data_IF_135310278201
#
_entry.id   IF_135310278201
#
_cell.length_a   1.000
_cell.length_b   1.000
_cell.length_c   1.000
_cell.angle_alpha   90.00
_cell.angle_beta   90.00
_cell.angle_gamma   90.00
#
_symmetry.space_group_name_H-M   'P 1'
#
loop_
_entity.id
_entity.type
_entity.pdbx_description
1 polymer ?
#
# COMPACT_ATOMS: atom_id res chain seq x y z
N UNK A 1 -5.49 17.59 0.52
CA UNK A 1 -4.10 17.36 1.05
C UNK A 1 -4.10 15.65 1.01
N UNK A 2 -3.53 15.25 0.08
CA UNK A 2 -3.80 13.42 0.31
C UNK A 2 -2.78 12.88 1.28
N UNK A 3 -3.47 12.09 1.76
CA UNK A 3 -3.62 11.21 3.32
C UNK A 3 -2.23 10.39 2.75
N UNK A 4 -1.28 9.98 3.27
CA UNK A 4 -0.02 8.86 2.66
C UNK A 4 -0.12 8.28 4.10
N UNK A 5 -0.83 7.29 4.05
CA UNK A 5 -1.28 6.08 5.15
C UNK A 5 0.06 5.74 5.59
N UNK A 6 0.75 5.00 4.17
CA UNK A 6 2.09 4.56 5.60
C UNK A 6 3.31 4.63 4.42
N UNK A 7 4.00 5.37 4.96
CA UNK A 7 5.49 5.90 4.73
C UNK A 7 6.25 4.57 5.19
N UNK A 8 7.09 3.94 4.32
CA UNK A 8 8.01 3.13 4.34
C UNK A 8 7.63 1.73 4.54
N UNK A 9 6.74 1.43 4.44
CA UNK A 9 5.89 -0.12 4.85
C UNK A 9 4.90 -0.58 3.74
N UNK A 10 5.33 -2.01 3.17
CA UNK A 10 4.19 -1.98 2.02
C UNK A 10 2.76 -2.49 2.50
N UNK A 11 1.93 -1.65 1.94
CA UNK A 11 0.69 -1.45 2.21
C UNK A 11 0.23 -3.20 2.15
N UNK A 12 0.27 -4.45 1.46
CA UNK A 12 -0.47 -5.23 1.28
C UNK A 12 0.33 -6.34 2.47
N UNK A 13 1.90 -6.17 2.24
CA UNK A 13 2.69 -7.86 3.40
C UNK A 13 3.24 -7.06 4.78
N UNK A 14 3.17 -5.66 5.15
CA UNK A 14 3.69 -5.26 6.37
C UNK A 14 5.28 -4.73 6.00
N UNK A 15 5.87 -5.32 5.32
CA UNK A 15 7.13 -5.42 5.17
C UNK A 15 7.90 -3.86 4.99
N UNK A 16 9.12 -3.67 5.75
CA UNK A 16 9.89 -2.33 5.71
C UNK A 16 10.00 -2.45 4.19
N UNK A 17 10.06 -1.31 3.38
CA UNK A 17 10.66 -0.53 2.51
C UNK A 17 11.81 0.62 2.27
N UNK A 18 12.38 0.37 4.18
CA UNK A 18 13.75 0.98 4.14
C UNK A 18 14.70 0.29 4.13
N UNK A 19 15.54 0.02 3.01
CA UNK A 19 17.25 -0.71 2.90
C UNK A 19 17.44 0.24 3.57
N UNK A 20 18.57 -0.36 4.10
CA UNK A 20 19.81 0.30 4.75
C UNK A 20 20.53 1.35 3.80
N UNK A 21 20.75 0.67 2.62
CA UNK A 21 21.29 1.28 1.60
C UNK A 21 20.76 2.67 0.56
N UNK A 22 19.65 2.96 0.98
CA UNK A 22 18.94 3.59 0.48
C UNK A 22 17.39 2.75 0.22
N UNK A 23 16.42 3.77 -0.09
CA UNK A 23 15.31 3.48 -0.89
C UNK A 23 15.03 2.70 -2.02
N UNK A 24 14.31 1.20 -1.55
CA UNK A 24 13.79 0.02 -2.40
C UNK A 24 13.38 0.90 -3.19
N UNK A 25 13.17 -0.08 -4.62
CA UNK A 25 11.99 0.59 -5.22
C UNK A 25 10.90 0.65 -5.35
N UNK A 26 10.23 1.17 -4.50
CA UNK A 26 8.93 1.16 -4.00
C UNK A 26 7.76 1.73 -5.18
N UNK A 27 6.76 1.11 -5.37
CA UNK A 27 5.72 1.34 -6.38
C UNK A 27 4.70 1.97 -5.60
N UNK A 28 4.45 3.05 -5.57
CA UNK A 28 3.36 3.82 -5.25
C UNK A 28 2.45 4.01 -6.45
N UNK A 29 1.42 3.78 -5.63
CA UNK A 29 0.00 3.94 -6.47
C UNK A 29 -1.25 4.23 -5.32
N UNK A 30 -2.24 4.96 -6.32
CA UNK A 30 -3.55 5.53 -6.10
C UNK A 30 -4.70 4.68 -6.44
N UNK A 31 -5.28 4.30 -5.07
CA UNK A 31 -6.27 3.59 -5.13
C UNK A 31 -7.38 4.06 -3.96
N UNK A 32 -8.52 4.87 -4.65
CA UNK A 32 -9.23 5.54 -4.25
C UNK A 32 -8.73 6.93 -3.44
N UNK A 33 -8.11 7.16 -4.08
CA UNK A 33 -7.46 8.43 -3.30
C UNK A 33 -6.20 9.16 -2.49
N UNK A 34 -6.14 7.65 -2.13
CA UNK A 34 -5.13 7.47 -0.88
C UNK A 34 -4.11 6.56 -1.61
N UNK A 35 -2.89 7.21 -1.29
CA UNK A 35 -1.30 6.92 -1.56
C UNK A 35 -0.78 5.52 -0.82
N UNK A 36 -0.56 4.37 -1.84
CA UNK A 36 -0.33 3.32 -0.73
C UNK A 36 1.29 3.01 -1.65
N UNK A 37 2.03 2.75 -0.77
CA UNK A 37 3.58 1.80 -1.03
C UNK A 37 3.90 0.14 -1.00
N UNK A 38 4.14 -0.03 -2.49
CA UNK A 38 4.48 -1.62 -2.13
C UNK A 38 5.84 -2.09 -2.57
N UNK A 39 6.31 -2.91 -2.11
CA UNK A 39 7.62 -3.88 -2.25
C UNK A 39 7.91 -4.48 -3.57
N UNK A 40 6.50 -4.91 -4.10
CA UNK A 40 6.52 -5.61 -5.42
C UNK A 40 4.71 -5.16 -6.05
N UNK A 41 5.00 -5.68 -7.44
CA UNK A 41 4.04 -5.59 -8.53
C UNK A 41 3.24 -6.20 -7.93
N UNK A 42 3.01 -7.54 -7.49
CA UNK A 42 2.15 -8.47 -7.40
C UNK A 42 1.71 -7.81 -5.79
N UNK A 43 2.23 -7.15 -5.07
CA UNK A 43 1.86 -7.01 -3.90
C UNK A 43 0.79 -5.51 -4.05
N UNK A 44 0.85 -4.71 -4.90
CA UNK A 44 -0.17 -3.68 -5.77
C UNK A 44 -1.18 -4.81 -6.70
N UNK A 45 -1.14 -5.40 -7.62
CA UNK A 45 -1.88 -6.00 -8.07
C UNK A 45 -3.23 -6.67 -7.02
N UNK A 46 -2.41 -7.34 -6.28
CA UNK A 46 -3.68 -8.72 -5.01
C UNK A 46 -4.39 -7.10 -4.42
N UNK A 47 -3.40 -6.71 -3.91
CA UNK A 47 -4.21 -5.09 -2.55
C UNK A 47 -5.58 -4.16 -3.94
N UNK A 48 -4.80 -4.38 -5.03
CA UNK A 48 -6.39 -4.29 -6.01
C UNK A 48 -7.35 -4.56 -6.00
N UNK A 49 -6.86 -6.35 -6.22
CA UNK A 49 -8.07 -7.05 -6.63
C UNK A 49 -8.71 -6.81 -4.91
N UNK A 50 -8.09 -6.88 -4.09
CA UNK A 50 -9.23 -7.30 -2.21
C UNK A 50 -9.43 -6.11 -2.29
N UNK A 51 -9.28 -4.87 -3.08
CA UNK A 51 -10.35 -3.85 -3.22
C UNK A 51 -11.50 -3.99 -4.05
N UNK A 52 -11.24 -4.58 -4.97
CA UNK A 52 -12.41 -4.85 -6.30
C UNK A 52 -13.59 -6.04 -5.26
N UNK A 53 -12.70 -6.72 -4.74
CA UNK A 53 -13.98 -8.19 -4.08
C UNK A 53 -14.78 -7.71 -3.03
N UNK A 54 -13.85 -6.59 -1.72
CA UNK A 54 -14.26 -6.58 -0.51
C UNK A 54 -14.86 -5.47 -0.60
N UNK A 55 -14.75 -4.46 -1.60
CA UNK A 55 -15.25 -3.03 -1.61
C UNK A 55 -14.84 -1.74 -0.15
N UNK A 56 -15.55 -1.00 -0.36
CA UNK A 56 -14.23 -0.19 0.94
C UNK A 56 -14.31 -0.43 2.16
N UNK A 57 -15.12 -0.93 2.19
CA UNK A 57 -15.18 -1.98 4.00
C UNK A 57 -13.54 -2.70 4.73
N UNK A 58 -13.09 -2.70 3.57
CA UNK A 58 -11.92 -3.58 3.71
C UNK A 58 -10.98 -2.56 4.66
N UNK A 59 -10.80 -1.21 3.71
CA UNK A 59 -10.02 -0.29 4.36
C UNK A 59 -10.17 0.27 6.01
N UNK A 60 -11.57 0.11 6.60
CA UNK A 60 -11.94 0.65 7.98
C UNK A 60 -11.21 -0.56 8.66
N UNK A 61 -10.68 -1.49 8.75
CA UNK A 61 -10.07 -1.91 9.79
C UNK A 61 -8.68 -1.97 10.08
N UNK A 62 -7.97 -1.47 8.48
CA UNK A 62 -6.40 -1.56 8.49
C UNK A 62 -5.78 0.03 8.85
N UNK A 63 -6.64 1.01 9.00
CA UNK A 63 -7.02 2.29 9.62
C UNK A 63 -7.15 2.85 11.30
N UNK A 64 -7.87 1.59 12.20
CA UNK A 64 -8.31 2.19 13.24
C UNK A 64 -6.93 1.78 14.09
#
# INVERSE_FOLDING_TARGET
MPTKILQGKCALCGKDLEAPEGRIKVREEVINGIHYDFDTEDCAMMFKKFESVYGNDYWLDITS
#
